data_IF_159830941810
#
_entry.id   IF_159830941810
#
_cell.length_a   1.000
_cell.length_b   1.000
_cell.length_c   1.000
_cell.angle_alpha   90.00
_cell.angle_beta   90.00
_cell.angle_gamma   90.00
#
_symmetry.space_group_name_H-M   'P 1'
#
loop_
_entity.id
_entity.type
_entity.pdbx_description
1 polymer ?
#
# COMPACT_ATOMS: atom_id res chain seq x y z
N UNK A 1 12.24 -33.81 -43.26
CA UNK A 1 10.91 -33.79 -42.86
C UNK A 1 10.96 -34.05 -41.51
N UNK A 2 11.84 -33.22 -40.79
CA UNK A 2 11.94 -32.37 -39.96
C UNK A 2 10.53 -32.27 -38.82
N UNK A 3 10.90 -33.07 -37.70
CA UNK A 3 10.12 -32.90 -36.36
C UNK A 3 9.35 -31.31 -35.71
N UNK A 4 8.24 -31.77 -35.23
CA UNK A 4 7.19 -30.75 -34.36
C UNK A 4 6.70 -31.35 -33.51
N UNK A 5 7.00 -31.70 -32.35
CA UNK A 5 6.82 -32.02 -30.84
C UNK A 5 7.66 -31.92 -30.30
N UNK A 6 8.18 -30.67 -29.37
CA UNK A 6 8.68 -29.87 -28.52
C UNK A 6 8.83 -28.66 -28.62
N UNK A 7 7.79 -27.92 -28.05
CA UNK A 7 7.86 -26.67 -27.50
C UNK A 7 7.16 -25.93 -26.45
N UNK A 8 7.11 -26.70 -25.15
CA UNK A 8 6.44 -25.96 -23.89
C UNK A 8 7.28 -25.96 -22.58
N UNK A 9 8.68 -25.33 -23.28
CA UNK A 9 10.02 -25.69 -21.88
C UNK A 9 10.56 -24.14 -22.10
N UNK A 10 10.23 -23.08 -22.29
CA UNK A 10 10.59 -21.66 -22.75
C UNK A 10 10.58 -20.67 -22.03
N UNK A 11 10.41 -21.22 -20.67
CA UNK A 11 10.11 -19.66 -19.57
C UNK A 11 10.84 -19.77 -18.26
N UNK A 12 11.96 -20.34 -18.40
CA UNK A 12 12.92 -20.56 -17.49
C UNK A 12 14.39 -19.96 -17.58
N UNK A 13 14.76 -19.25 -18.62
CA UNK A 13 16.20 -18.62 -18.94
C UNK A 13 15.98 -17.23 -19.15
N UNK A 14 14.76 -16.38 -18.75
CA UNK A 14 15.14 -14.93 -18.59
C UNK A 14 15.14 -14.24 -17.16
N UNK A 15 15.39 -14.89 -16.24
CA UNK A 15 15.99 -14.23 -14.45
C UNK A 15 16.88 -14.59 -14.30
N UNK A 16 18.52 -15.21 -14.79
CA UNK A 16 19.21 -15.62 -14.63
C UNK A 16 20.94 -14.37 -14.44
N UNK A 17 20.54 -13.21 -14.37
CA UNK A 17 21.51 -12.36 -14.89
C UNK A 17 21.36 -11.04 -14.05
N UNK A 18 21.61 -10.88 -13.19
CA UNK A 18 22.17 -9.42 -12.27
C UNK A 18 20.69 -9.60 -10.83
N UNK A 19 20.75 -10.14 -9.97
CA UNK A 19 20.59 -9.71 -9.08
C UNK A 19 21.90 -10.03 -7.69
N UNK A 20 23.32 -9.18 -7.97
CA UNK A 20 24.41 -9.24 -6.39
C UNK A 20 22.79 -9.43 -5.43
N UNK A 21 23.25 -10.83 -4.34
CA UNK A 21 22.58 -10.29 -3.30
C UNK A 21 22.89 -8.88 -2.65
N UNK A 22 21.98 -8.52 -2.69
CA UNK A 22 21.59 -7.16 -1.89
C UNK A 22 22.01 -7.93 -0.39
N UNK A 23 23.40 -7.85 0.24
CA UNK A 23 23.15 -8.28 1.22
C UNK A 23 22.15 -7.11 2.23
N UNK A 24 21.40 -7.66 2.65
CA UNK A 24 20.11 -7.19 3.57
C UNK A 24 20.78 -6.82 5.16
N UNK A 25 20.84 -5.63 4.99
CA UNK A 25 21.12 -5.79 6.57
C UNK A 25 20.06 -5.93 7.52
N UNK A 26 20.93 -7.15 8.63
CA UNK A 26 20.64 -7.89 9.04
C UNK A 26 19.06 -7.24 10.26
N UNK A 27 18.07 -8.01 9.49
CA UNK A 27 16.73 -7.51 9.37
C UNK A 27 16.17 -8.10 10.39
N UNK A 28 16.44 -6.98 11.63
CA UNK A 28 15.86 -7.55 13.31
C UNK A 28 14.45 -7.33 13.18
N UNK A 29 13.56 -7.49 12.37
CA UNK A 29 12.02 -7.37 12.05
C UNK A 29 11.18 -6.39 12.68
N UNK A 30 11.71 -4.90 13.10
CA UNK A 30 11.21 -4.41 13.76
C UNK A 30 10.67 -3.45 13.01
N UNK A 31 9.73 -3.12 12.81
CA UNK A 31 9.22 -2.08 11.96
C UNK A 31 9.40 -0.12 11.99
N UNK A 32 10.05 -0.02 12.92
CA UNK A 32 10.71 1.19 13.22
C UNK A 32 12.50 1.35 12.62
N UNK A 33 13.30 0.35 12.48
CA UNK A 33 14.11 0.12 11.32
C UNK A 33 14.13 0.03 9.90
N UNK A 34 13.07 -0.21 9.79
CA UNK A 34 11.90 0.15 8.22
C UNK A 34 11.95 1.51 8.04
N UNK A 35 10.90 1.97 8.96
CA UNK A 35 10.54 3.65 8.45
C UNK A 35 12.15 4.20 8.63
N UNK A 36 12.91 4.29 9.55
CA UNK A 36 14.01 4.79 9.63
C UNK A 36 14.94 4.86 8.05
N UNK A 37 14.83 3.43 8.03
CA UNK A 37 15.55 3.47 6.53
C UNK A 37 15.15 4.15 5.39
N UNK A 38 13.81 4.40 5.38
CA UNK A 38 12.96 5.43 4.05
C UNK A 38 12.99 6.43 4.23
N UNK A 39 13.56 7.35 5.52
CA UNK A 39 13.60 8.77 5.93
C UNK A 39 11.66 8.70 6.14
N UNK A 40 11.09 8.15 6.78
CA UNK A 40 9.57 8.24 6.75
C UNK A 40 9.14 8.61 7.96
N UNK A 41 8.63 10.43 7.77
CA UNK A 41 8.50 11.29 8.81
C UNK A 41 6.80 11.42 9.21
N UNK A 42 6.15 9.93 9.26
CA UNK A 42 4.96 10.05 9.38
C UNK A 42 4.41 10.11 11.11
N UNK A 43 4.02 10.63 11.67
CA UNK A 43 3.00 10.38 13.20
C UNK A 43 2.65 9.23 13.40
N UNK A 44 3.77 8.22 14.46
CA UNK A 44 2.95 7.54 15.14
C UNK A 44 1.36 7.63 15.89
N UNK A 45 0.77 7.48 15.54
CA UNK A 45 -1.14 7.60 16.10
C UNK A 45 -1.48 6.33 16.82
N UNK A 46 -2.17 6.71 17.53
CA UNK A 46 -2.78 5.49 18.80
C UNK A 46 -4.32 5.36 18.55
N UNK A 47 -4.82 4.30 17.74
CA UNK A 47 -5.67 4.04 17.32
C UNK A 47 -6.07 2.96 17.82
N UNK A 48 -8.10 3.34 18.85
CA UNK A 48 -8.23 2.09 19.19
C UNK A 48 -9.33 1.37 18.19
N UNK A 49 -9.24 -0.23 18.16
CA UNK A 49 -9.95 -0.77 17.52
C UNK A 49 -10.86 -1.91 18.14
N UNK A 50 -12.06 -1.52 17.19
CA UNK A 50 -13.06 -2.05 18.09
C UNK A 50 -14.14 -3.21 17.02
N UNK A 51 -13.78 -4.71 17.76
CA UNK A 51 -14.35 -5.77 16.39
C UNK A 51 -15.96 -5.17 15.37
N UNK A 52 -16.64 -4.36 15.96
CA UNK A 52 -17.89 -3.33 15.52
C UNK A 52 -17.47 -2.71 14.13
N UNK A 53 -16.12 -2.32 14.63
CA UNK A 53 -15.63 -1.02 13.78
C UNK A 53 -14.60 -1.98 12.42
N UNK A 54 -14.63 -2.83 11.94
CA UNK A 54 -14.67 -3.71 10.99
C UNK A 54 -15.17 -3.87 9.98
N UNK A 55 -14.96 -2.77 8.77
CA UNK A 55 -15.47 -2.53 7.73
C UNK A 55 -15.30 -3.12 6.42
N UNK A 56 -13.94 -4.13 6.37
CA UNK A 56 -13.66 -4.49 4.87
C UNK A 56 -12.23 -5.78 5.36
N UNK A 57 -12.86 -6.77 4.74
CA UNK A 57 -10.89 -7.53 5.28
C UNK A 57 -10.57 -7.84 3.77
N UNK A 58 -9.96 -8.64 2.97
CA UNK A 58 -9.26 -8.82 2.26
C UNK A 58 -7.58 -9.82 2.16
N UNK A 59 -7.14 -10.06 1.58
CA UNK A 59 -5.81 -10.94 1.48
C UNK A 59 -4.65 -10.29 1.75
N UNK A 60 -4.21 -9.03 1.97
CA UNK A 60 -3.19 -8.24 2.33
C UNK A 60 -3.95 -7.02 3.51
N UNK A 61 -4.75 -7.11 3.71
CA UNK A 61 -4.81 -6.35 4.77
C UNK A 61 -6.60 -6.30 5.54
N UNK A 62 -6.91 -5.84 6.72
CA UNK A 62 -7.91 -5.44 7.51
C UNK A 62 -8.16 -3.72 7.61
N UNK A 63 -9.34 -3.48 7.30
CA UNK A 63 -9.94 -2.27 6.64
C UNK A 63 -10.57 -2.13 8.66
N UNK A 64 -10.07 -0.93 8.91
CA UNK A 64 -11.29 -0.33 10.38
C UNK A 64 -11.42 1.27 9.96
N UNK A 65 -13.18 1.46 10.32
CA UNK A 65 -13.06 2.62 10.76
C UNK A 65 -13.10 3.09 12.20
N UNK A 66 -12.29 4.07 12.52
CA UNK A 66 -11.62 3.92 14.13
C UNK A 66 -11.86 5.94 13.79
N UNK A 67 -11.76 6.15 15.54
CA UNK A 67 -12.28 7.57 15.69
C UNK A 67 -10.18 7.64 15.98
N UNK A 68 -10.44 9.11 15.81
CA UNK A 68 -9.20 9.74 16.41
C UNK A 68 -9.03 11.13 16.17
N UNK A 69 -8.87 12.09 17.30
CA UNK A 69 -9.20 13.09 18.05
C UNK A 69 -10.59 13.64 17.67
N UNK A 70 -11.84 12.94 17.89
CA UNK A 70 -12.92 13.19 17.22
C UNK A 70 -13.35 12.92 15.98
N UNK A 71 -12.70 12.60 14.64
CA UNK A 71 -12.56 12.17 13.65
C UNK A 71 -12.61 10.92 12.94
N UNK A 72 -13.48 10.62 12.46
CA UNK A 72 -13.65 9.26 11.93
C UNK A 72 -12.66 8.91 10.46
N UNK A 73 -11.80 7.93 10.96
CA UNK A 73 -9.85 7.82 9.96
C UNK A 73 -10.33 6.78 9.52
N UNK A 74 -9.44 6.01 8.67
CA UNK A 74 -9.72 3.94 8.48
C UNK A 74 -7.96 3.92 8.71
N UNK A 75 -8.05 2.80 9.47
CA UNK A 75 -6.43 1.86 9.67
C UNK A 75 -7.01 0.86 8.46
N UNK A 76 -5.75 0.62 7.86
CA UNK A 76 -5.70 -0.27 7.39
C UNK A 76 -4.09 -1.13 7.80
N UNK A 77 -4.81 -2.27 8.75
CA UNK A 77 -3.82 -3.04 8.94
C UNK A 77 -3.29 -4.05 7.90
N UNK A 78 -2.14 -3.74 7.86
CA UNK A 78 -1.41 -5.34 7.31
C UNK A 78 -0.98 -6.51 7.36
N UNK A 79 -1.22 -7.10 7.04
CA UNK A 79 -1.29 -8.45 7.59
C UNK A 79 0.35 -8.87 7.32
N UNK A 80 0.96 -9.56 7.78
CA UNK A 80 1.93 -10.46 7.32
C UNK A 80 1.54 -11.85 6.41
N UNK A 81 2.45 -12.61 5.59
CA UNK A 81 1.63 -13.79 4.86
C UNK A 81 1.85 -14.62 5.98
N UNK A 82 0.91 -15.76 5.90
CA UNK A 82 0.67 -16.89 6.56
C UNK A 82 1.15 -17.36 7.81
N UNK A 83 2.52 -17.36 7.99
CA UNK A 83 3.35 -17.71 9.17
C UNK A 83 3.94 -16.43 10.14
N UNK A 84 2.76 -15.10 10.19
CA UNK A 84 3.43 -14.23 11.00
C UNK A 84 4.64 -13.53 11.33
N UNK A 85 5.77 -14.06 10.61
CA UNK A 85 7.09 -14.05 10.77
C UNK A 85 7.33 -13.45 9.63
N UNK A 86 7.58 -11.99 10.40
CA UNK A 86 8.37 -10.81 9.63
C UNK A 86 9.53 -11.25 9.24
N UNK A 87 10.14 -11.79 10.51
CA UNK A 87 11.73 -12.35 10.58
C UNK A 87 11.85 -13.09 9.28
N UNK A 88 11.01 -13.71 8.86
CA UNK A 88 11.69 -14.40 7.40
C UNK A 88 11.92 -13.24 5.84
N UNK A 89 12.98 -13.85 5.21
CA UNK A 89 13.04 -13.51 4.17
C UNK A 89 11.97 -12.27 3.08
N UNK A 90 10.75 -13.49 3.15
CA UNK A 90 9.56 -13.31 2.48
C UNK A 90 8.64 -12.18 3.30
N UNK A 91 8.86 -11.84 4.71
CA UNK A 91 8.40 -11.28 5.59
C UNK A 91 9.13 -9.83 5.35
N UNK A 92 10.10 -9.60 5.13
CA UNK A 92 11.01 -8.60 5.49
C UNK A 92 10.77 -8.22 3.72
N UNK A 93 10.84 -9.02 2.66
CA UNK A 93 10.47 -8.06 1.15
C UNK A 93 8.97 -7.87 1.30
N UNK A 94 7.96 -8.27 2.21
CA UNK A 94 6.64 -7.39 1.83
C UNK A 94 6.60 -6.24 2.63
N UNK A 95 7.32 -6.13 4.01
CA UNK A 95 7.79 -5.00 4.55
C UNK A 95 8.40 -4.33 3.81
N UNK A 96 9.53 -4.04 2.98
CA UNK A 96 10.33 -3.35 2.25
C UNK A 96 9.41 -2.94 1.31
N UNK A 97 8.47 -3.62 0.61
CA UNK A 97 7.26 -3.28 -0.16
C UNK A 97 6.30 -2.35 -0.31
N UNK A 98 5.51 -2.51 1.12
CA UNK A 98 5.22 -1.96 1.95
C UNK A 98 5.64 -0.32 2.49
N UNK A 99 6.50 -0.58 2.79
CA UNK A 99 7.77 0.94 3.51
C UNK A 99 7.92 2.06 2.26
N UNK A 100 8.13 1.45 1.14
CA UNK A 100 8.13 1.65 -0.51
C UNK A 100 7.04 2.37 -0.71
N UNK A 101 6.18 1.93 -0.52
CA UNK A 101 4.73 2.48 -1.03
C UNK A 101 4.29 4.04 -0.26
N UNK A 102 4.42 3.45 1.51
CA UNK A 102 4.36 4.47 2.41
C UNK A 102 4.67 5.75 1.96
N UNK A 103 6.47 5.77 1.69
CA UNK A 103 7.10 6.63 1.31
C UNK A 103 6.95 7.83 0.20
N UNK A 104 6.52 6.79 -0.80
CA UNK A 104 6.26 7.32 -2.03
C UNK A 104 4.50 8.13 -1.83
N UNK A 105 3.90 7.54 -1.00
CA UNK A 105 2.55 7.82 -1.28
C UNK A 105 2.61 9.39 0.22
N UNK A 106 3.08 9.33 1.13
CA UNK A 106 3.89 10.40 1.82
C UNK A 106 4.70 11.60 1.52
N UNK A 107 4.95 11.35 0.14
CA UNK A 107 5.50 12.37 -0.73
C UNK A 107 4.14 12.88 -1.54
N UNK A 108 3.84 12.58 -1.67
CA UNK A 108 2.56 12.93 -2.53
C UNK A 108 1.43 13.95 -2.06
N UNK A 109 1.49 15.64 -2.09
CA UNK A 109 0.41 16.05 -2.03
C UNK A 109 -0.74 16.40 -3.06
N UNK A 110 -1.47 15.62 -3.48
CA UNK A 110 -2.51 15.97 -4.56
C UNK A 110 -4.06 15.56 -4.23
N UNK A 111 -4.88 16.27 -4.27
CA UNK A 111 -5.87 16.26 -3.61
C UNK A 111 -7.32 15.24 -4.44
N UNK A 112 -6.63 14.37 -5.37
CA UNK A 112 -7.24 12.92 -5.95
C UNK A 112 -6.39 11.83 -5.20
N UNK A 113 -5.37 11.97 -4.51
CA UNK A 113 -4.33 11.54 -4.29
C UNK A 113 -4.97 11.13 -2.58
N UNK A 114 -5.65 10.07 -1.95
CA UNK A 114 -5.63 9.83 -0.32
C UNK A 114 -4.43 10.11 0.53
N UNK A 115 -4.46 11.18 1.21
CA UNK A 115 -3.29 11.59 2.38
C UNK A 115 -3.08 10.45 3.19
N UNK A 116 -1.48 9.61 3.30
CA UNK A 116 -1.00 9.37 4.81
C UNK A 116 -1.20 10.47 5.86
N UNK A 117 -2.28 9.99 6.76
CA UNK A 117 -2.13 10.97 8.09
C UNK A 117 -0.87 10.38 8.94
N UNK A 118 -1.20 8.84 9.04
CA UNK A 118 0.20 8.51 10.14
C UNK A 118 0.10 6.98 9.89
N UNK A 119 1.00 6.55 11.09
CA UNK A 119 0.88 4.80 11.47
C UNK A 119 0.68 4.76 12.46
N UNK A 120 0.38 3.61 12.79
CA UNK A 120 -0.54 3.10 14.14
C UNK A 120 0.70 1.65 14.15
N UNK A 121 0.92 1.10 15.47
CA UNK A 121 1.61 0.03 15.73
C UNK A 121 1.22 -0.64 16.97
N UNK A 122 1.26 -1.72 17.31
CA UNK A 122 0.40 -2.39 18.01
C UNK A 122 0.97 -3.96 18.31
N UNK A 123 0.47 -4.44 19.55
CA UNK A 123 1.27 -6.15 19.40
C UNK A 123 0.55 -7.18 18.53
N UNK A 124 -0.84 -7.00 18.16
CA UNK A 124 -2.08 -7.72 17.71
C UNK A 124 -1.84 -6.76 15.50
N UNK A 125 -1.69 -5.74 15.70
CA UNK A 125 -1.73 -5.07 14.24
C UNK A 125 -0.08 -4.20 14.40
N UNK A 126 0.86 -5.28 14.13
CA UNK A 126 2.54 -4.39 13.75
C UNK A 126 2.55 -3.21 12.84
N UNK A 127 1.46 -3.38 11.57
CA UNK A 127 1.60 -1.92 10.74
C UNK A 127 0.56 -1.79 10.42
N UNK A 128 -0.33 -0.38 10.76
CA UNK A 128 -1.47 0.32 10.32
C UNK A 128 -1.04 1.42 9.43
N UNK A 129 -1.77 1.64 8.24
CA UNK A 129 -1.93 2.82 7.45
C UNK A 129 -3.23 3.62 7.57
N UNK A 130 -2.80 4.75 8.61
CA UNK A 130 -3.98 5.63 8.98
C UNK A 130 -4.43 6.85 7.72
N UNK A 131 -5.36 6.80 7.23
CA UNK A 131 -5.88 7.05 6.57
C UNK A 131 -7.37 8.09 6.54
N UNK A 132 -7.86 9.49 5.91
CA UNK A 132 -9.44 10.01 6.14
C UNK A 132 -10.29 8.90 5.44
N UNK A 133 -11.33 8.87 6.51
CA UNK A 133 -12.60 8.32 5.85
C UNK A 133 -12.93 8.87 4.40
N UNK A 134 -13.46 7.73 3.46
CA UNK A 134 -13.56 8.23 2.01
C UNK A 134 -15.29 7.88 2.44
N UNK A 135 -16.31 8.90 2.29
CA UNK A 135 -17.85 8.55 2.38
C UNK A 135 -18.30 7.80 1.48
N UNK A 136 -17.73 7.21 0.35
CA UNK A 136 -18.58 7.05 -0.75
C UNK A 136 -17.30 5.72 -1.06
N UNK A 137 -16.83 4.49 -0.07
CA UNK A 137 -15.99 3.57 -0.45
C UNK A 137 -14.87 3.56 -1.32
N UNK A 138 -14.89 2.65 -2.40
CA UNK A 138 -14.38 2.21 -3.28
C UNK A 138 -14.50 2.85 -4.27
N UNK A 139 -13.77 3.00 -5.42
CA UNK A 139 -14.59 3.45 -6.61
C UNK A 139 -15.01 2.18 -7.48
N UNK A 140 -15.04 1.24 -7.37
CA UNK A 140 -16.19 0.20 -7.90
C UNK A 140 -17.67 0.32 -7.07
N UNK A 141 -17.89 0.63 -5.79
CA UNK A 141 -19.08 0.55 -5.20
C UNK A 141 -19.24 2.13 -5.19
N UNK A 142 -18.51 3.07 -5.59
CA UNK A 142 -18.66 4.52 -6.42
C UNK A 142 -19.36 4.13 -7.39
N UNK A 143 -19.05 3.72 -7.92
CA UNK A 143 -19.67 3.38 -10.11
C UNK A 143 -20.91 2.58 -9.99
N UNK A 144 -20.90 1.76 -9.15
CA UNK A 144 -22.26 0.84 -8.92
C UNK A 144 -23.38 2.17 -8.06
N UNK A 145 -23.14 2.63 -7.04
CA UNK A 145 -23.88 3.75 -6.32
C UNK A 145 -24.27 4.60 -7.17
N UNK A 146 -23.47 5.30 -8.64
CA UNK A 146 -23.88 6.65 -8.89
C UNK A 146 -24.32 6.24 -10.66
N UNK A 147 -25.17 7.18 -11.70
CA UNK A 147 -25.79 7.34 -12.46
C UNK A 147 -24.32 7.54 -13.98
N UNK A 148 -24.37 6.99 -14.53
CA UNK A 148 -23.57 6.42 -15.80
C UNK A 148 -22.51 7.48 -16.49
N UNK A 149 -23.86 8.85 -15.99
CA UNK A 149 -23.46 10.12 -16.63
C UNK A 149 -22.38 10.79 -15.30
N UNK A 150 -22.54 10.22 -14.22
CA UNK A 150 -21.16 11.27 -13.51
C UNK A 150 -19.58 10.19 -13.57
N UNK A 151 -19.92 9.15 -14.15
CA UNK A 151 -18.89 8.66 -14.73
C UNK A 151 -17.35 8.79 -14.92
N UNK A 152 -17.65 10.23 -15.97
CA UNK A 152 -16.26 10.73 -16.38
C UNK A 152 -16.01 11.44 -15.39
N UNK A 153 -16.45 11.95 -15.01
CA UNK A 153 -16.03 12.86 -13.75
C UNK A 153 -15.02 12.32 -12.78
N UNK A 154 -15.67 10.52 -12.44
CA UNK A 154 -14.67 9.96 -11.24
C UNK A 154 -13.47 9.76 -12.31
N UNK A 155 -13.23 9.31 -13.73
CA UNK A 155 -12.39 9.53 -14.59
C UNK A 155 -11.36 10.19 -14.46
N UNK A 156 -12.31 11.43 -14.63
CA UNK A 156 -10.88 12.57 -14.71
C UNK A 156 -10.53 12.67 -13.63
N UNK A 157 -10.57 12.26 -12.63
CA UNK A 157 -10.22 12.50 -11.04
C UNK A 157 -8.98 11.66 -11.08
N UNK A 158 -9.13 10.22 -11.61
CA UNK A 158 -7.93 9.21 -11.49
C UNK A 158 -7.03 9.56 -12.95
N UNK A 159 -6.95 10.25 -13.86
CA UNK A 159 -5.78 10.76 -14.88
C UNK A 159 -5.57 11.80 -14.05
N UNK A 160 -6.31 12.73 -13.37
CA UNK A 160 -5.38 13.79 -12.89
C UNK A 160 -4.60 13.46 -11.92
N UNK A 161 -4.98 12.45 -10.75
CA UNK A 161 -3.75 11.85 -10.14
C UNK A 161 -2.89 11.27 -10.77
N UNK A 162 -3.09 10.39 -12.00
CA UNK A 162 -1.56 9.53 -12.56
C UNK A 162 -1.04 10.48 -13.72
N UNK A 163 -1.57 11.44 -13.97
CA UNK A 163 -0.65 12.56 -14.30
C UNK A 163 0.18 13.45 -13.30
N UNK A 164 0.29 13.75 -11.90
CA UNK A 164 0.56 14.12 -11.12
C UNK A 164 2.10 14.00 -11.22
N UNK A 165 2.59 14.40 -11.54
CA UNK A 165 4.26 14.69 -11.96
C UNK A 165 4.53 14.60 -13.06
N UNK A 166 4.01 14.28 -14.06
CA UNK A 166 4.19 14.16 -15.73
C UNK A 166 4.43 15.78 -16.46
N UNK A 167 4.46 16.85 -15.57
CA UNK A 167 4.38 18.42 -16.42
C UNK A 167 5.73 18.60 -16.58
N UNK A 168 6.77 18.80 -17.37
CA UNK A 168 7.94 19.23 -17.44
C UNK A 168 8.02 20.65 -16.39
N UNK A 169 8.83 20.50 -15.64
CA UNK A 169 9.07 21.67 -15.25
C UNK A 169 9.35 22.61 -16.13
N UNK A 170 8.81 23.80 -16.62
CA UNK A 170 8.86 24.74 -17.23
C UNK A 170 10.32 25.57 -16.41
N UNK A 171 11.89 25.33 -16.51
CA UNK A 171 12.08 26.00 -16.27
C UNK A 171 12.23 27.72 -16.67
N UNK A 172 11.73 28.37 -15.84
CA UNK A 172 12.05 30.00 -16.03
C UNK A 172 13.12 30.39 -15.81
#
# INVERSE_FOLDING_TARGET
MLDLLQDRNNTHLLNQQHDAPLQAPEFRGDIRSILTQFDIQLPILDVQRESSCLIAWGGEAMIWKVELDGREVIARDIRPPESRNWATKNGARILLAIAREISLQSQVKHRNILPILGISTSELHPLSIITPLVPNGSAPEYLDLVSLLMRPAAMLRIVRAHGYGTRPSSKS
#
